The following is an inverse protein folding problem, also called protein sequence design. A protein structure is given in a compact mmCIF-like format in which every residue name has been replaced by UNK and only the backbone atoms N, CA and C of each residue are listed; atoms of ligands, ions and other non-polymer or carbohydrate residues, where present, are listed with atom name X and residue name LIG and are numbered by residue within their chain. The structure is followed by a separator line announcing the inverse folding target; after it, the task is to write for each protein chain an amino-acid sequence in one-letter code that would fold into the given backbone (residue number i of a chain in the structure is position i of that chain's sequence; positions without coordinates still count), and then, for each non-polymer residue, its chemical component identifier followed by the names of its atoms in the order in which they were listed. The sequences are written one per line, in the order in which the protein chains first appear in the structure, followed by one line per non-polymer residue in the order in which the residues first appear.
data_IF_197133189251
#
_entry.id   IF_197133189251
#
_cell.length_a   1.000
_cell.length_b   1.000
_cell.length_c   1.000
_cell.angle_alpha   90.00
_cell.angle_beta   90.00
_cell.angle_gamma   90.00
#
_symmetry.space_group_name_H-M   'P 1'
#
loop_
_entity.id
_entity.type
_entity.pdbx_description
1 polymer ?
#
# COMPACT_ATOMS: atom_id res chain seq x y z
N UNK A 1 27.95 5.68 51.73
CA UNK A 1 28.39 4.37 51.87
C UNK A 1 28.53 4.00 50.41
N UNK A 2 29.80 4.25 50.17
CA UNK A 2 30.29 3.99 49.04
C UNK A 2 30.89 2.61 48.94
N UNK A 3 30.50 1.57 47.37
CA UNK A 3 31.44 0.58 47.46
C UNK A 3 31.29 0.39 45.45
N UNK A 4 32.63 -0.04 45.89
CA UNK A 4 33.40 -0.05 44.89
C UNK A 4 33.09 -1.47 43.45
N UNK A 5 33.42 -0.34 41.95
CA UNK A 5 33.23 -1.64 41.37
C UNK A 5 34.29 -2.26 41.38
N UNK A 6 34.44 -4.14 40.78
CA UNK A 6 36.27 -4.36 40.45
C UNK A 6 36.33 -4.42 39.56
N UNK A 7 37.30 -4.42 39.21
CA UNK A 7 39.00 -4.20 38.01
C UNK A 7 38.88 -5.34 37.20
N UNK A 8 39.08 -5.23 36.02
CA UNK A 8 39.43 -6.32 34.94
C UNK A 8 39.98 -7.37 35.20
N UNK A 9 40.00 -8.02 34.16
CA UNK A 9 41.02 -9.76 33.85
C UNK A 9 40.96 -9.55 32.54
N UNK A 10 42.35 -9.02 31.84
CA UNK A 10 43.34 -9.62 30.67
C UNK A 10 43.87 -10.96 30.35
N UNK A 11 43.06 -11.56 29.58
CA UNK A 11 43.76 -12.85 29.14
C UNK A 11 44.42 -12.62 28.21
N UNK A 12 45.91 -12.76 28.09
CA UNK A 12 47.15 -13.16 27.47
C UNK A 12 47.30 -14.19 26.92
N UNK A 13 46.71 -14.61 25.51
CA UNK A 13 47.38 -15.76 24.62
C UNK A 13 48.74 -15.44 24.48
N UNK A 14 49.74 -16.61 24.62
CA UNK A 14 50.46 -17.34 24.81
C UNK A 14 50.95 -17.46 23.35
N UNK A 15 51.80 -17.16 22.35
CA UNK A 15 52.20 -17.59 21.47
C UNK A 15 53.50 -18.20 21.39
N UNK A 16 53.51 -19.84 21.31
CA UNK A 16 54.16 -20.82 20.71
C UNK A 16 54.13 -22.01 20.32
N UNK A 17 54.39 -22.34 19.10
CA UNK A 17 54.84 -23.26 18.22
C UNK A 17 55.54 -23.14 16.93
N UNK A 18 56.41 -23.05 16.69
CA UNK A 18 57.19 -23.68 15.96
C UNK A 18 57.04 -24.64 14.68
N UNK A 19 57.67 -23.82 13.42
CA UNK A 19 57.94 -24.58 12.44
C UNK A 19 58.13 -25.99 11.89
N UNK A 20 57.45 -26.73 11.16
CA UNK A 20 58.32 -27.69 10.45
C UNK A 20 57.79 -27.24 8.98
N UNK A 21 58.44 -27.60 8.02
CA UNK A 21 59.21 -27.52 7.07
C UNK A 21 57.78 -27.43 5.84
N UNK A 22 58.38 -26.68 4.59
CA UNK A 22 57.74 -27.29 3.09
C UNK A 22 57.73 -28.48 2.34
N UNK A 23 56.81 -28.76 1.32
CA UNK A 23 57.07 -29.37 0.19
C UNK A 23 55.60 -29.01 0.24
N UNK A 24 55.78 -28.47 -1.64
CA UNK A 24 54.83 -27.92 -2.20
C UNK A 24 53.81 -29.02 -2.34
N UNK A 25 52.57 -29.36 -2.53
CA UNK A 25 51.62 -29.79 -3.75
C UNK A 25 50.37 -28.74 -3.97
N UNK A 26 51.04 -27.90 -4.89
CA UNK A 26 49.95 -26.84 -6.07
C UNK A 26 48.42 -27.79 -6.06
N UNK A 27 47.30 -28.36 -5.21
CA UNK A 27 46.09 -28.41 -5.49
C UNK A 27 45.38 -27.03 -5.83
N UNK A 28 45.65 -26.58 -7.43
CA UNK A 28 44.49 -25.55 -7.42
C UNK A 28 42.90 -25.86 -7.37
N UNK A 29 42.13 -26.86 -6.18
CA UNK A 29 40.77 -26.86 -6.65
C UNK A 29 39.86 -25.54 -6.69
N UNK A 30 39.98 -25.03 -8.19
CA UNK A 30 39.24 -24.26 -8.45
C UNK A 30 37.90 -24.92 -7.97
N UNK A 31 37.28 -24.40 -6.78
CA UNK A 31 35.49 -24.41 -6.44
C UNK A 31 34.97 -24.25 -7.89
N UNK A 32 34.05 -25.16 -8.54
CA UNK A 32 33.47 -24.36 -9.64
C UNK A 32 32.41 -23.84 -8.98
N UNK A 33 32.80 -22.41 -9.80
CA UNK A 33 31.82 -21.00 -9.74
C UNK A 33 30.78 -21.50 -10.47
N UNK A 34 29.59 -21.44 -9.69
CA UNK A 34 28.07 -22.03 -9.94
C UNK A 34 27.62 -20.72 -10.75
N UNK A 35 27.35 -20.53 -12.01
CA UNK A 35 27.06 -19.74 -12.57
C UNK A 35 26.08 -19.09 -11.88
N UNK A 36 26.00 -17.62 -11.50
CA UNK A 36 25.12 -17.01 -10.92
C UNK A 36 24.05 -17.16 -12.11
N UNK A 37 22.78 -17.62 -12.00
CA UNK A 37 21.16 -17.27 -12.88
C UNK A 37 20.95 -16.30 -12.53
N UNK A 38 21.55 -15.00 -13.28
CA UNK A 38 20.98 -13.58 -13.83
C UNK A 38 19.46 -13.91 -13.26
N UNK A 39 18.68 -13.36 -12.69
CA UNK A 39 17.58 -12.96 -12.04
C UNK A 39 16.50 -12.49 -12.72
N UNK A 40 15.17 -12.24 -12.97
CA UNK A 40 14.66 -11.38 -14.06
C UNK A 40 14.04 -10.26 -13.36
N UNK A 41 14.13 -9.22 -13.48
CA UNK A 41 14.05 -8.08 -12.80
C UNK A 41 12.33 -8.13 -13.00
N UNK A 42 11.77 -7.42 -12.22
CA UNK A 42 10.25 -7.04 -12.48
C UNK A 42 10.34 -5.72 -11.65
N UNK A 43 9.59 -4.58 -11.85
CA UNK A 43 9.38 -3.40 -11.59
C UNK A 43 8.27 -3.41 -10.83
N UNK A 44 7.91 -3.55 -8.87
CA UNK A 44 7.14 -3.31 -8.09
C UNK A 44 6.70 -2.31 -7.66
N UNK A 45 5.72 -0.87 -8.29
CA UNK A 45 5.01 0.17 -7.58
C UNK A 45 4.37 -0.09 -6.62
N UNK A 46 4.71 0.70 -5.62
CA UNK A 46 3.50 0.90 -4.00
C UNK A 46 4.25 2.28 -4.23
N UNK A 47 3.13 2.48 -2.35
CA UNK A 47 3.05 4.04 -2.14
C UNK A 47 4.58 4.06 -1.24
N UNK A 48 4.65 5.55 -0.79
CA UNK A 48 5.82 5.03 0.14
C UNK A 48 4.94 5.56 1.39
N UNK A 49 4.13 4.73 1.79
CA UNK A 49 3.28 4.75 3.16
C UNK A 49 3.27 3.46 4.16
N UNK A 50 2.99 4.03 5.40
CA UNK A 50 3.52 2.65 6.18
C UNK A 50 3.07 1.19 6.30
N UNK A 51 1.97 1.52 5.22
CA UNK A 51 1.01 0.26 4.98
C UNK A 51 1.87 -0.36 4.00
N UNK A 52 2.05 0.08 3.08
CA UNK A 52 2.50 -0.51 1.77
C UNK A 52 4.01 -1.04 2.30
N UNK A 53 4.92 -0.31 2.74
CA UNK A 53 5.98 -0.66 3.47
C UNK A 53 6.22 -1.37 4.27
N UNK A 54 5.34 -1.97 4.95
CA UNK A 54 4.61 -2.92 6.19
C UNK A 54 4.76 -4.02 4.89
N UNK A 55 3.59 -4.52 4.19
CA UNK A 55 3.34 -5.53 3.10
C UNK A 55 4.46 -5.58 2.28
N UNK A 56 5.35 -4.73 1.91
CA UNK A 56 6.51 -5.41 1.42
C UNK A 56 7.74 -5.60 2.17
N UNK A 57 8.04 -5.53 3.56
CA UNK A 57 8.99 -5.56 4.53
C UNK A 57 9.77 -7.12 4.63
N UNK A 58 9.24 -8.25 4.27
CA UNK A 58 9.74 -9.41 4.33
C UNK A 58 10.63 -9.42 2.83
N UNK A 59 9.97 -9.08 1.32
CA UNK A 59 9.99 -9.08 0.33
C UNK A 59 11.36 -8.01 -0.23
N UNK A 60 11.44 -6.87 0.55
CA UNK A 60 12.41 -5.65 0.40
C UNK A 60 13.87 -6.11 1.59
N UNK A 61 13.59 -6.89 2.16
CA UNK A 61 14.63 -7.74 3.24
C UNK A 61 15.28 -8.91 2.71
N UNK A 62 14.90 -9.29 1.73
CA UNK A 62 15.24 -10.63 1.48
C UNK A 62 15.08 -11.87 2.43
N UNK A 63 14.07 -11.67 3.02
CA UNK A 63 13.62 -12.42 4.67
C UNK A 63 12.33 -13.90 4.08
N UNK A 64 12.02 -13.31 2.74
CA UNK A 64 11.20 -14.19 2.07
C UNK A 64 11.87 -15.09 0.78
N UNK A 65 11.31 -15.88 0.09
CA UNK A 65 11.80 -16.71 -0.67
C UNK A 65 10.97 -15.66 -2.21
N UNK A 66 12.11 -15.08 -2.90
CA UNK A 66 11.88 -14.46 -4.11
C UNK A 66 11.39 -15.15 -5.91
N UNK A 67 11.11 -16.21 -5.34
CA UNK A 67 10.70 -16.90 -6.74
C UNK A 67 12.19 -17.05 -8.14
N UNK A 68 12.96 -16.38 -7.31
CA UNK A 68 14.26 -16.26 -8.56
C UNK A 68 14.13 -15.05 -9.29
N UNK A 69 13.45 -13.98 -8.98
CA UNK A 69 13.08 -12.83 -9.22
C UNK A 69 14.04 -11.59 -8.83
N UNK A 70 14.22 -10.90 -8.90
CA UNK A 70 14.84 -9.61 -8.70
C UNK A 70 13.67 -8.21 -8.85
N UNK A 71 12.95 -7.55 -7.67
CA UNK A 71 12.20 -6.63 -7.69
C UNK A 71 12.59 -5.16 -7.45
N UNK A 72 12.93 -4.53 -8.64
CA UNK A 72 12.74 -3.28 -8.36
C UNK A 72 11.87 -2.46 -7.69
N UNK A 73 12.52 -2.10 -6.17
CA UNK A 73 10.70 -0.89 -5.82
C UNK A 73 10.61 0.25 -6.55
N UNK A 74 9.90 0.42 -6.63
CA UNK A 74 9.53 2.08 -7.50
C UNK A 74 8.26 2.24 -6.17
N UNK A 75 8.99 3.95 -5.28
CA UNK A 75 8.44 4.57 -4.33
C UNK A 75 7.46 5.41 -5.47
N UNK A 76 6.13 5.75 -5.01
CA UNK A 76 5.54 6.36 -6.19
C UNK A 76 3.95 6.63 -5.38
N UNK A 77 3.50 8.07 -5.23
CA UNK A 77 1.94 8.50 -4.74
C UNK A 77 0.92 7.51 -5.30
N UNK A 78 -0.40 7.40 -5.01
CA UNK A 78 -1.06 6.49 -5.60
C UNK A 78 -1.81 6.86 -7.00
N UNK A 79 -2.11 8.45 -6.73
CA UNK A 79 -2.21 8.70 -8.22
C UNK A 79 -1.58 8.77 -9.06
N UNK A 80 -0.12 8.80 -9.11
CA UNK A 80 1.10 8.73 -10.08
C UNK A 80 0.69 7.61 -10.16
N UNK A 81 1.04 6.13 -9.73
CA UNK A 81 1.12 4.49 -9.77
C UNK A 81 -0.68 4.26 -11.06
N UNK A 82 -0.99 4.89 -10.51
CA UNK A 82 -2.49 4.55 -11.33
C UNK A 82 -2.37 5.56 -12.66
N UNK A 83 -1.93 6.22 -12.74
CA UNK A 83 -1.41 6.95 -14.29
C UNK A 83 -0.46 6.25 -15.00
N UNK A 84 0.26 5.87 -13.95
CA UNK A 84 1.33 4.76 -14.62
C UNK A 84 0.89 3.52 -15.32
N UNK A 85 -0.01 2.94 -14.74
CA UNK A 85 -1.01 1.37 -14.92
C UNK A 85 -1.62 1.91 -16.58
N UNK A 86 -2.12 3.11 -16.74
CA UNK A 86 -3.17 3.33 -17.77
C UNK A 86 -1.87 3.25 -18.90
N UNK A 87 -0.63 3.84 -18.79
CA UNK A 87 0.27 2.93 -19.46
C UNK A 87 0.71 1.67 -19.69
N UNK A 88 0.62 0.93 -18.96
CA UNK A 88 1.28 -0.01 -19.09
C UNK A 88 2.59 0.10 -18.81
N UNK A 89 3.34 0.66 -17.76
CA UNK A 89 4.67 0.73 -17.40
C UNK A 89 5.48 -0.29 -16.69
N UNK A 90 4.69 -0.39 -15.53
CA UNK A 90 5.03 -1.51 -14.41
C UNK A 90 4.74 -2.85 -14.31
N UNK A 91 5.56 -3.75 -14.25
CA UNK A 91 5.18 -5.00 -14.15
C UNK A 91 3.93 -5.76 -12.55
N UNK A 92 4.35 -5.22 -11.75
CA UNK A 92 3.22 -4.83 -10.74
C UNK A 92 2.80 -3.49 -10.02
N UNK A 93 2.00 -3.42 -9.56
CA UNK A 93 1.97 -1.82 -9.26
C UNK A 93 0.94 -2.04 -8.19
N UNK A 94 0.84 -1.38 -7.07
CA UNK A 94 -0.11 -0.61 -6.23
C UNK A 94 -1.10 -0.20 -7.12
N UNK A 95 -2.60 0.22 -7.19
CA UNK A 95 -3.44 0.43 -7.91
C UNK A 95 -4.42 1.10 -6.97
N UNK A 96 -5.74 2.06 -6.83
CA UNK A 96 -6.48 2.44 -6.60
C UNK A 96 -7.93 1.40 -7.61
N UNK A 97 -8.57 0.84 -6.84
CA UNK A 97 -10.20 0.13 -7.55
C UNK A 97 -10.76 1.02 -8.39
N UNK A 98 -10.94 2.18 -8.36
CA UNK A 98 -11.52 3.08 -9.51
C UNK A 98 -10.40 2.82 -10.78
N UNK A 99 -9.20 3.16 -10.60
CA UNK A 99 -8.40 2.88 -11.57
C UNK A 99 -7.90 1.72 -12.04
N UNK A 100 -8.06 0.89 -11.79
CA UNK A 100 -8.68 -0.79 -12.25
C UNK A 100 -9.43 -0.73 -13.52
N UNK A 101 -10.70 0.03 -13.41
CA UNK A 101 -11.86 -0.19 -14.05
C UNK A 101 -11.09 0.74 -15.53
N UNK A 102 -10.03 1.45 -15.48
CA UNK A 102 -9.36 1.69 -17.03
C UNK A 102 -8.06 0.68 -17.35
N UNK A 103 -7.65 -0.14 -16.62
CA UNK A 103 -6.69 -1.23 -17.15
C UNK A 103 -6.63 -2.71 -17.43
N UNK A 104 -8.09 -2.86 -16.59
CA UNK A 104 -8.78 -4.35 -16.93
C UNK A 104 -7.95 -5.13 -18.35
N UNK A 105 -8.01 -4.80 -18.83
CA UNK A 105 -7.53 -4.97 -20.44
C UNK A 105 -6.03 -5.46 -20.19
N UNK A 106 -4.93 -4.79 -19.48
CA UNK A 106 -3.94 -4.51 -19.27
C UNK A 106 -2.99 -5.68 -18.14
N UNK A 107 -3.87 -5.33 -17.08
CA UNK A 107 -3.64 -5.94 -15.55
C UNK A 107 -4.55 -7.31 -14.93
N UNK A 108 -3.96 -8.16 -14.29
CA UNK A 108 -4.95 -8.91 -13.52
C UNK A 108 -4.62 -8.03 -12.08
N UNK A 109 -5.42 -8.72 -11.15
CA UNK A 109 -5.88 -8.40 -9.73
C UNK A 109 -5.00 -9.43 -9.23
N UNK A 110 -3.78 -9.40 -8.47
CA UNK A 110 -4.06 -9.91 -7.79
C UNK A 110 -4.69 -10.31 -6.16
N UNK A 111 -4.79 -11.77 -5.84
CA UNK A 111 -5.59 -12.09 -4.56
C UNK A 111 -4.98 -11.50 -3.05
N UNK A 112 -4.21 -11.22 -3.46
CA UNK A 112 -3.61 -10.80 -1.78
C UNK A 112 -3.24 -9.00 -2.41
N UNK A 113 -2.77 -8.61 -1.50
CA UNK A 113 -2.68 -7.43 -1.34
C UNK A 113 -3.77 -6.15 -1.66
N UNK A 114 -4.50 -6.41 -0.64
CA UNK A 114 -6.47 -5.33 -0.59
C UNK A 114 -6.03 -4.14 0.32
N UNK A 115 -6.58 -3.56 -0.12
CA UNK A 115 -6.63 -2.40 0.83
C UNK A 115 -8.39 -1.78 0.73
N UNK A 116 -8.87 -2.40 1.67
CA UNK A 116 -10.39 -2.40 2.30
C UNK A 116 -10.68 -1.37 3.72
N UNK A 117 -11.84 -0.46 3.46
CA UNK A 117 -12.37 0.21 4.19
C UNK A 117 -13.61 -0.46 5.04
N UNK A 118 -12.99 -1.20 6.26
CA UNK A 118 -14.28 -1.95 6.87
C UNK A 118 -14.87 -1.46 8.25
N UNK A 119 -15.68 -0.91 8.06
CA UNK A 119 -15.82 0.42 9.20
C UNK A 119 -15.80 1.74 9.05
N UNK A 120 -14.43 1.82 8.14
CA UNK A 120 -14.19 3.42 8.16
C UNK A 120 -13.58 3.29 6.67
N UNK A 121 -12.82 4.25 6.20
CA UNK A 121 -12.83 4.51 4.77
C UNK A 121 -12.19 6.00 4.93
N UNK A 122 -12.10 6.30 3.50
CA UNK A 122 -11.95 7.91 3.50
C UNK A 122 -12.75 9.00 3.89
N UNK A 123 -12.23 10.18 4.28
CA UNK A 123 -12.81 11.37 5.20
C UNK A 123 -13.02 12.38 4.37
N UNK A 124 -14.42 12.83 4.78
CA UNK A 124 -14.87 14.15 4.41
C UNK A 124 -13.98 15.23 5.88
N UNK A 125 -12.98 15.62 5.99
CA UNK A 125 -12.89 17.22 6.72
C UNK A 125 -12.85 18.28 6.31
N UNK A 126 -13.28 19.03 7.55
CA UNK A 126 -13.58 20.57 7.09
C UNK A 126 -13.15 21.41 8.74
N UNK A 127 -13.53 22.25 8.63
CA UNK A 127 -12.79 23.34 9.88
C UNK A 127 -13.91 23.68 10.67
N UNK A 128 -15.73 23.10 9.96
CA UNK A 128 -16.35 22.95 11.08
C UNK A 128 -17.55 22.08 10.40
N UNK A 129 -18.56 21.35 10.58
CA UNK A 129 -19.19 20.64 10.18
C UNK A 129 -20.27 20.58 9.34
N UNK A 130 -19.99 19.90 7.93
CA UNK A 130 -20.99 19.71 6.85
C UNK A 130 -22.27 19.23 6.68
N UNK A 131 -23.38 19.35 6.68
CA UNK A 131 -24.12 18.46 5.95
C UNK A 131 -23.88 18.01 4.72
N UNK A 132 -24.08 16.70 4.06
CA UNK A 132 -24.37 16.26 2.42
C UNK A 132 -24.43 17.24 1.24
N UNK A 133 -25.52 17.96 1.94
CA UNK A 133 -26.22 19.01 1.10
C UNK A 133 -25.54 20.39 0.76
N UNK A 134 -24.80 20.89 1.60
CA UNK A 134 -23.90 21.96 1.85
C UNK A 134 -22.44 21.61 1.12
N UNK A 135 -22.03 20.04 1.84
CA UNK A 135 -20.34 19.44 1.12
C UNK A 135 -21.10 19.70 -0.68
N UNK A 136 -21.80 19.17 -0.62
CA UNK A 136 -22.12 18.98 -2.58
C UNK A 136 -22.33 20.47 -3.34
N UNK A 137 -22.05 21.73 -2.68
CA UNK A 137 -22.41 22.84 -2.77
C UNK A 137 -20.60 23.60 -2.95
N UNK A 138 -19.71 23.33 -2.32
CA UNK A 138 -18.56 23.44 -1.44
C UNK A 138 -17.42 22.97 -2.25
N UNK A 139 -15.88 24.08 -2.52
CA UNK A 139 -15.08 23.52 -3.25
C UNK A 139 -14.56 22.19 -2.16
N UNK A 140 -14.20 20.84 -2.46
CA UNK A 140 -13.12 19.94 -1.94
C UNK A 140 -12.15 19.47 -3.06
N UNK A 141 -10.97 19.88 -1.68
CA UNK A 141 -9.75 19.37 -2.18
C UNK A 141 -9.75 17.65 -2.03
N UNK A 142 -8.73 17.52 -2.58
CA UNK A 142 -9.17 15.76 -3.59
C UNK A 142 -7.44 15.07 -3.98
N UNK A 143 -6.85 14.07 -3.24
CA UNK A 143 -5.75 13.60 -3.82
C UNK A 143 -5.59 13.16 -5.20
N UNK A 144 -6.84 13.02 -5.85
CA UNK A 144 -6.37 12.72 -7.28
C UNK A 144 -7.41 11.87 -7.53
N UNK A 145 -7.89 11.96 -9.25
CA UNK A 145 -9.10 11.32 -9.85
C UNK A 145 -9.67 10.29 -10.05
N UNK A 146 -8.20 9.56 -10.13
CA UNK A 146 -8.29 8.15 -10.14
C UNK A 146 -8.54 7.46 -9.00
N UNK A 147 -8.50 8.32 -7.72
CA UNK A 147 -8.09 7.48 -6.42
C UNK A 147 -9.90 6.76 -6.02
N UNK A 148 -9.95 5.66 -5.94
CA UNK A 148 -11.01 5.06 -5.19
C UNK A 148 -11.90 5.88 -4.41
N UNK A 149 -11.56 6.71 -3.26
CA UNK A 149 -11.73 8.03 -2.72
C UNK A 149 -12.63 8.79 -3.32
N UNK A 150 -11.87 9.28 -4.54
CA UNK A 150 -12.83 10.00 -5.09
C UNK A 150 -13.85 9.56 -6.54
N UNK A 151 -13.77 8.29 -6.98
CA UNK A 151 -15.13 7.67 -7.16
C UNK A 151 -16.10 7.65 -5.22
N UNK A 152 -15.73 7.17 -4.85
CA UNK A 152 -16.47 7.05 -3.57
C UNK A 152 -17.19 8.29 -2.52
N UNK A 153 -16.56 9.58 -3.14
CA UNK A 153 -17.52 10.91 -2.99
C UNK A 153 -18.41 10.91 -4.06
N UNK A 154 -18.08 10.88 -5.76
CA UNK A 154 -19.04 10.94 -5.82
C UNK A 154 -20.32 9.87 -6.15
N UNK A 155 -20.04 9.00 -5.83
CA UNK A 155 -21.01 8.05 -5.36
C UNK A 155 -21.48 8.17 -4.37
N UNK A 156 -21.04 8.92 -2.73
CA UNK A 156 -21.62 9.35 -1.98
C UNK A 156 -22.56 10.53 -2.55
N UNK A 157 -21.98 11.40 -2.98
CA UNK A 157 -23.00 12.87 -3.54
C UNK A 157 -23.89 12.37 -4.62
N UNK A 158 -23.91 11.18 -5.41
CA UNK A 158 -24.68 11.01 -6.46
C UNK A 158 -24.50 11.92 -7.49
N UNK A 159 -23.53 12.57 -7.64
CA UNK A 159 -23.06 13.38 -8.85
C UNK A 159 -21.91 12.69 -9.59
N UNK A 160 -21.68 13.02 -10.76
CA UNK A 160 -20.33 12.98 -11.36
C UNK A 160 -19.43 13.96 -11.07
N UNK A 161 -18.16 13.77 -11.11
CA UNK A 161 -16.98 14.38 -10.81
C UNK A 161 -17.12 16.28 -11.53
N UNK A 162 -17.70 16.02 -12.93
CA UNK A 162 -17.70 17.24 -13.83
C UNK A 162 -18.78 17.84 -12.85
N UNK A 163 -19.58 17.43 -12.21
CA UNK A 163 -20.48 18.70 -11.37
C UNK A 163 -20.26 18.71 -9.77
N UNK A 164 -18.81 18.37 -9.44
CA UNK A 164 -18.20 18.58 -8.04
C UNK A 164 -17.47 19.75 -8.10
N UNK A 165 -17.29 21.05 -7.36
CA UNK A 165 -16.07 21.94 -7.08
C UNK A 165 -15.03 21.43 -6.62
N UNK A 166 -14.37 21.43 -6.92
CA UNK A 166 -12.98 20.02 -6.20
C UNK A 166 -11.47 20.95 -7.10
N UNK A 167 -10.83 20.62 -6.30
CA UNK A 167 -9.40 20.72 -6.77
C UNK A 167 -8.26 19.91 -6.37
N UNK A 168 -7.36 19.40 -7.15
CA UNK A 168 -6.40 18.04 -7.00
C UNK A 168 -5.24 19.17 -6.36
N UNK A 169 -4.98 17.91 -5.51
CA UNK A 169 -3.59 18.71 -4.43
C UNK A 169 -3.07 17.48 -3.99
N UNK A 170 -1.44 17.37 -3.51
CA UNK A 170 -1.11 16.42 -2.90
C UNK A 170 -1.62 16.21 -1.95
N UNK A 171 -1.96 14.50 -1.82
CA UNK A 171 -2.53 13.80 -0.64
C UNK A 171 -2.26 14.63 0.65
N UNK A 172 -0.87 15.00 0.47
CA UNK A 172 0.01 15.73 2.38
C UNK A 172 -0.48 16.63 2.43
N UNK A 173 -1.37 17.46 1.38
CA UNK A 173 -1.29 19.07 1.38
C UNK A 173 -2.77 19.38 1.23
N UNK A 174 -3.73 18.82 1.63
CA UNK A 174 -4.91 18.36 1.75
C UNK A 174 -5.72 19.06 3.07
N UNK A 175 -5.24 18.82 4.47
CA UNK A 175 -5.37 20.37 5.53
C UNK A 175 -4.54 20.82 5.42
N UNK A 176 -3.89 21.39 4.97
CA UNK A 176 -3.11 22.88 4.56
C UNK A 176 -4.21 23.67 3.75
N UNK A 177 -4.40 23.18 2.91
CA UNK A 177 -5.25 23.54 1.78
C UNK A 177 -6.67 23.71 2.56
N UNK A 178 -7.47 23.10 3.34
CA UNK A 178 -8.58 23.21 4.09
C UNK A 178 -8.48 24.56 5.02
N UNK A 179 -7.35 24.64 5.74
CA UNK A 179 -6.79 25.41 6.90
C UNK A 179 -6.23 26.74 5.67
N UNK A 180 -6.16 26.61 4.85
CA UNK A 180 -5.74 28.17 4.25
C UNK A 180 -6.79 28.73 3.52
N UNK A 181 -8.01 27.66 3.81
CA UNK A 181 -9.39 28.33 3.05
C UNK A 181 -9.55 28.45 1.26
N UNK A 182 -8.28 27.74 0.90
CA UNK A 182 -8.26 27.43 -0.48
C UNK A 182 -9.68 26.13 -1.35
N UNK A 183 -9.79 25.79 -0.16
CA UNK A 183 -10.86 25.00 0.01
C UNK A 183 -11.83 24.55 1.12
N UNK A 184 -12.90 23.99 1.04
CA UNK A 184 -13.56 24.09 2.07
C UNK A 184 -13.70 22.86 2.89
N UNK A 185 -13.70 21.90 2.12
CA UNK A 185 -13.62 20.11 2.22
C UNK A 185 -12.31 19.91 2.14
N UNK A 186 -11.97 18.65 2.90
CA UNK A 186 -10.84 17.71 1.90
C UNK A 186 -11.13 16.47 2.28
N UNK A 187 -10.78 15.64 1.30
CA UNK A 187 -10.96 14.48 0.79
C UNK A 187 -9.57 13.40 1.63
N UNK A 188 -9.32 12.86 2.42
CA UNK A 188 -8.41 11.97 3.66
C UNK A 188 -8.41 10.67 3.00
N UNK A 189 -6.95 10.35 2.79
CA UNK A 189 -6.63 8.74 2.04
C UNK A 189 -5.67 8.23 2.97
N UNK A 190 -5.03 9.12 3.77
CA UNK A 190 -3.65 8.77 4.64
C UNK A 190 -3.94 8.57 6.23
N UNK A 191 -2.90 8.66 6.66
CA UNK A 191 -2.67 8.68 8.25
C UNK A 191 -3.41 10.13 8.85
N UNK A 192 -3.66 11.04 7.98
CA UNK A 192 -4.59 12.14 8.61
C UNK A 192 -5.56 11.45 8.96
N UNK A 193 -6.18 10.79 8.57
CA UNK A 193 -7.56 10.04 9.07
C UNK A 193 -7.61 9.63 10.64
N UNK A 194 -6.27 9.61 11.08
CA UNK A 194 -5.77 9.53 12.87
C UNK A 194 -5.84 11.21 13.23
N UNK A 195 -5.20 11.69 12.61
CA UNK A 195 -4.76 13.33 12.99
C UNK A 195 -5.36 14.42 13.08
N UNK A 196 -6.68 14.29 11.61
CA UNK A 196 -7.06 15.65 11.38
C UNK A 196 -7.41 16.37 12.33
N UNK A 197 -8.11 16.11 13.79
CA UNK A 197 -8.20 16.16 14.89
C UNK A 197 -7.47 17.14 15.76
N UNK A 198 -5.65 16.92 15.67
CA UNK A 198 -5.33 17.46 16.16
C UNK A 198 -4.54 18.72 15.04
N UNK A 199 -5.28 18.95 13.74
CA UNK A 199 -4.68 20.30 12.74
C UNK A 199 -6.38 20.90 12.84
N UNK A 200 -6.88 20.91 14.10
CA UNK A 200 -8.42 21.47 14.26
C UNK A 200 -9.14 21.20 13.64
N UNK A 201 -9.64 20.23 13.03
CA UNK A 201 -10.53 19.97 11.66
C UNK A 201 -11.31 18.97 12.16
N UNK A 202 -13.00 18.83 11.72
CA UNK A 202 -13.50 17.58 12.25
C UNK A 202 -14.16 17.12 10.92
N UNK A 203 -14.32 15.40 11.22
CA UNK A 203 -14.79 14.58 10.50
C UNK A 203 -16.77 14.85 10.05
N UNK A 204 -16.68 15.02 8.38
CA UNK A 204 -17.85 15.29 8.15
C UNK A 204 -19.01 14.31 7.81
N UNK A 205 -17.66 13.19 7.20
CA UNK A 205 -18.10 11.99 6.46
C UNK A 205 -17.47 11.27 6.44
N UNK A 206 -17.13 9.92 7.00
CA UNK A 206 -16.51 8.50 6.83
C UNK A 206 -17.18 7.87 5.68
N UNK A 207 -16.57 8.02 4.23
CA UNK A 207 -17.34 7.02 3.39
C UNK A 207 -17.46 5.58 3.52
N UNK A 208 -16.17 4.89 4.16
CA UNK A 208 -15.91 3.21 4.56
C UNK A 208 -17.37 3.19 5.53
N UNK A 209 -17.60 4.19 6.38
CA UNK A 209 -18.94 4.01 7.20
C UNK A 209 -19.98 4.25 6.49
N UNK A 210 -20.32 4.79 5.84
CA UNK A 210 -21.44 5.03 4.91
C UNK A 210 -21.51 3.73 3.64
N UNK A 211 -20.28 3.55 3.05
CA UNK A 211 -20.46 2.65 2.30
C UNK A 211 -20.86 1.39 2.58
N UNK A 212 -20.52 0.71 4.03
CA UNK A 212 -20.79 -0.54 4.50
C UNK A 212 -22.81 0.00 5.39
N UNK A 213 -22.82 0.88 5.44
CA UNK A 213 -24.47 0.60 5.47
C UNK A 213 -25.25 0.77 4.33
N UNK A 214 -25.05 1.48 3.47
CA UNK A 214 -25.63 1.13 2.29
C UNK A 214 -25.33 0.15 1.33
N UNK A 215 -24.56 -1.01 1.64
CA UNK A 215 -24.04 -2.00 1.20
C UNK A 215 -24.02 -3.40 1.48
N UNK A 216 -25.13 -4.10 2.64
CA UNK A 216 -25.00 -5.20 3.47
C UNK A 216 -23.83 -5.31 4.14
N UNK A 217 -23.12 -4.00 4.67
CA UNK A 217 -21.60 -4.50 5.65
C UNK A 217 -20.42 -4.97 4.55
N UNK A 218 -20.67 -4.45 3.56
CA UNK A 218 -19.53 -4.91 2.94
C UNK A 218 -18.38 -3.54 2.82
N UNK A 219 -17.20 -4.04 2.65
CA UNK A 219 -16.00 -2.89 3.14
C UNK A 219 -15.76 -2.45 1.71
N UNK A 220 -15.44 -1.18 2.34
CA UNK A 220 -15.14 0.03 0.92
C UNK A 220 -14.23 -0.28 -0.01
N UNK A 221 -14.22 -0.73 -1.01
CA UNK A 221 -13.03 -1.32 -1.96
C UNK A 221 -11.96 0.39 -2.29
N UNK A 222 -10.63 -0.19 -1.61
CA UNK A 222 -9.64 1.26 -1.56
C UNK A 222 -8.57 0.78 -2.71
N UNK A 223 -7.54 -0.14 -2.69
CA UNK A 223 -6.71 -0.26 -3.02
C UNK A 223 -6.49 -1.82 -3.54
N UNK A 224 -5.60 -1.97 -4.34
CA UNK A 224 -4.57 -3.50 -4.74
C UNK A 224 -3.83 -3.54 -5.40
N UNK A 225 -3.13 -4.93 -5.47
CA UNK A 225 -2.14 -4.79 -5.95
C UNK A 225 -2.35 -5.75 -7.84
N UNK A 226 -1.92 -5.03 -8.65
CA UNK A 226 -1.78 -5.69 -9.98
C UNK A 226 -0.98 -6.35 -10.46
N UNK A 227 -0.83 -6.68 -11.60
CA UNK A 227 0.25 -7.56 -12.49
C UNK A 227 -0.02 -7.20 -13.54
N UNK A 228 0.97 -7.07 -14.45
CA UNK A 228 0.80 -7.16 -15.94
C UNK A 228 0.60 -8.20 -16.93
N UNK A 229 -0.61 -8.37 -17.55
CA UNK A 229 -0.87 -9.11 -18.68
C UNK A 229 0.26 -9.92 -19.48
N UNK A 230 0.74 -9.18 -19.79
CA UNK A 230 2.39 -9.20 -20.81
C UNK A 230 3.25 -10.74 -19.75
N UNK A 231 3.12 -10.47 -18.90
CA UNK A 231 3.91 -11.56 -17.95
C UNK A 231 3.19 -13.10 -18.43
N UNK A 232 3.58 -14.61 -18.57
CA UNK A 232 2.64 -15.65 -18.67
C UNK A 232 1.86 -16.01 -17.73
N UNK A 233 0.83 -16.36 -17.38
CA UNK A 233 -0.41 -16.99 -16.88
C UNK A 233 0.48 -17.44 -15.29
N UNK A 234 1.72 -18.91 -15.82
CA UNK A 234 2.18 -19.07 -14.90
C UNK A 234 3.46 -18.43 -13.95
N UNK A 235 3.85 -17.72 -14.86
CA UNK A 235 5.04 -16.86 -13.87
C UNK A 235 4.08 -15.55 -13.18
N UNK A 236 2.97 -15.41 -13.52
CA UNK A 236 2.01 -14.47 -12.97
C UNK A 236 1.56 -15.10 -10.95
N UNK A 237 1.13 -16.19 -11.16
CA UNK A 237 0.82 -16.96 -10.14
C UNK A 237 2.40 -17.35 -9.04
N UNK A 238 3.44 -17.60 -9.48
CA UNK A 238 4.68 -18.02 -8.48
C UNK A 238 4.76 -16.54 -8.13
N UNK A 239 5.17 -15.51 -8.85
CA UNK A 239 4.96 -14.05 -8.54
C UNK A 239 4.07 -13.46 -7.16
N UNK A 240 2.44 -13.44 -7.92
CA UNK A 240 1.52 -13.50 -6.62
C UNK A 240 1.84 -14.61 -5.26
N UNK A 241 2.21 -15.62 -5.28
CA UNK A 241 2.79 -16.27 -4.36
C UNK A 241 3.97 -15.56 -3.62
N UNK A 242 4.82 -14.74 -4.29
CA UNK A 242 6.29 -14.12 -3.55
C UNK A 242 5.59 -13.37 -2.70
N UNK A 243 4.63 -12.31 -3.18
CA UNK A 243 3.67 -10.82 -2.71
C UNK A 243 2.96 -11.84 -1.07
N UNK A 244 2.23 -12.34 -1.42
CA UNK A 244 1.53 -13.17 -0.59
C UNK A 244 2.40 -13.52 0.56
N UNK A 245 3.36 -14.46 0.32
CA UNK A 245 4.52 -14.66 1.23
C UNK A 245 5.05 -13.67 2.22
N UNK A 246 5.25 -12.28 1.71
CA UNK A 246 6.10 -11.00 2.03
C UNK A 246 4.63 -10.59 3.08
N UNK A 247 3.46 -10.44 2.31
CA UNK A 247 2.45 -10.14 3.54
C UNK A 247 2.52 -11.00 4.73
N UNK A 248 2.11 -11.86 4.67
CA UNK A 248 2.21 -13.02 5.60
C UNK A 248 3.06 -12.70 6.76
N UNK A 249 4.43 -12.90 6.41
CA UNK A 249 6.21 -12.80 7.14
C UNK A 249 5.94 -11.60 8.03
N UNK A 250 5.65 -10.50 7.23
CA UNK A 250 4.90 -9.06 7.64
C UNK A 250 4.03 -9.08 8.85
N UNK A 251 2.92 -9.44 8.47
CA UNK A 251 2.25 -9.96 9.61
C UNK A 251 2.65 -10.58 11.17
N UNK A 252 3.07 -12.27 10.63
CA UNK A 252 3.77 -12.68 11.68
C UNK A 252 5.14 -12.10 12.32
N UNK A 253 5.66 -11.02 12.15
CA UNK A 253 6.47 -10.37 12.15
C UNK A 253 6.83 -8.89 12.66
N UNK A 254 5.10 -8.77 12.64
CA UNK A 254 4.21 -7.70 12.96
C UNK A 254 4.97 -6.25 13.84
N UNK A 255 5.97 -6.77 14.39
CA UNK A 255 6.69 -5.38 15.59
C UNK A 255 7.97 -5.31 14.36
N UNK A 256 8.78 -6.21 14.09
CA UNK A 256 9.64 -5.40 13.05
C UNK A 256 9.23 -4.58 11.90
N UNK A 257 8.74 -5.23 11.14
CA UNK A 257 7.90 -4.49 9.74
C UNK A 257 6.91 -3.68 10.28
N UNK A 258 6.42 -3.10 11.55
CA UNK A 258 6.04 -1.92 11.19
C UNK A 258 7.00 -1.20 12.13
N UNK A 259 8.18 -1.29 12.56
CA UNK A 259 9.27 -0.74 13.01
C UNK A 259 10.37 -0.52 11.70
N UNK A 260 10.64 -0.89 10.41
CA UNK A 260 10.74 -1.02 9.25
C UNK A 260 9.59 0.17 8.43
N UNK A 261 8.61 0.06 8.62
CA UNK A 261 7.59 1.04 7.67
C UNK A 261 7.64 2.35 8.68
N UNK A 262 8.12 2.82 9.95
CA UNK A 262 8.72 3.81 10.49
C UNK A 262 9.34 4.95 9.63
N UNK A 263 9.90 4.58 8.87
CA UNK A 263 10.73 5.09 7.62
C UNK A 263 9.71 6.25 6.81
N UNK A 264 8.92 5.42 6.68
CA UNK A 264 7.54 6.00 5.92
C UNK A 264 6.89 6.84 6.39
N UNK A 265 6.63 6.83 8.09
CA UNK A 265 5.78 7.64 8.42
C UNK A 265 5.81 8.52 9.08
N UNK A 266 5.24 9.68 8.13
CA UNK A 266 5.40 11.43 8.37
C UNK A 266 5.59 11.30 9.92
N UNK A 267 6.07 11.86 10.91
CA UNK A 267 5.73 12.31 11.90
C UNK A 267 4.97 11.73 13.02
N UNK A 268 4.79 10.37 12.52
CA UNK A 268 4.03 9.48 13.52
C UNK A 268 5.19 8.41 14.20
N UNK A 269 4.42 8.39 15.68
CA UNK A 269 5.19 8.16 17.05
C UNK A 269 4.76 6.03 16.55
N UNK A 270 5.37 4.83 16.95
CA UNK A 270 5.33 3.67 16.54
C UNK A 270 3.86 3.19 16.81
N UNK A 271 3.26 3.56 17.98
CA UNK A 271 1.84 3.12 17.96
C UNK A 271 0.72 3.65 16.95
N UNK A 272 0.60 4.98 16.32
CA UNK A 272 0.42 5.44 16.13
C UNK A 272 0.41 4.57 14.31
N UNK A 273 1.23 4.91 13.82
CA UNK A 273 2.07 3.82 12.52
C UNK A 273 1.50 2.19 12.51
N UNK A 274 1.34 1.81 13.76
CA UNK A 274 1.03 0.13 13.96
C UNK A 274 -0.58 0.38 13.73
N UNK A 275 -1.36 1.54 14.40
CA UNK A 275 -2.55 1.35 13.88
C UNK A 275 -3.03 1.54 13.18
N UNK A 276 -2.34 2.47 12.53
CA UNK A 276 -2.29 2.83 10.91
C UNK A 276 -2.55 1.79 9.86
N UNK A 277 -1.41 1.45 10.16
CA UNK A 277 -0.95 -0.47 9.17
C UNK A 277 -1.94 -1.55 9.83
N UNK A 278 -2.48 -1.28 10.92
CA UNK A 278 -3.64 -2.41 11.27
C UNK A 278 -5.17 -2.32 10.60
N UNK A 279 -5.57 -0.46 10.58
CA UNK A 279 -6.36 -0.42 9.13
C UNK A 279 -6.56 -0.89 8.10
N UNK A 280 -5.41 -1.15 7.36
CA UNK A 280 -4.77 -1.13 5.79
C UNK A 280 -4.50 -2.92 5.84
N UNK A 281 -3.61 -2.91 6.27
CA UNK A 281 -2.99 -4.18 6.68
C UNK A 281 -3.52 -5.29 7.01
N UNK A 282 -4.70 -6.39 7.10
CA UNK A 282 -5.08 -6.96 7.93
C UNK A 282 -5.80 -8.51 7.04
N UNK A 283 -6.58 -9.14 6.99
CA UNK A 283 -7.17 -10.15 6.96
C UNK A 283 -7.63 -10.15 5.65
N UNK A 284 -7.86 -9.01 4.75
CA UNK A 284 -8.51 -8.38 3.43
C UNK A 284 -7.23 -8.26 2.75
N UNK A 285 -5.86 -7.81 3.10
CA UNK A 285 -4.85 -8.25 2.04
C UNK A 285 -4.17 -9.45 2.23
N UNK A 286 -4.60 -10.07 3.00
CA UNK A 286 -4.00 -11.69 2.38
C UNK A 286 -5.12 -12.60 1.55
N UNK A 287 -6.32 -12.60 1.78
CA UNK A 287 -7.26 -12.52 0.38
C UNK A 287 -8.52 -11.72 0.39
N UNK A 288 -8.87 -11.13 -0.64
CA UNK A 288 -10.39 -10.69 -0.69
C UNK A 288 -11.22 -11.38 -0.36
N UNK A 289 -11.52 -12.21 -0.50
CA UNK A 289 -12.58 -13.22 -0.57
C UNK A 289 -13.77 -13.07 -0.94
N UNK A 290 -14.89 -13.33 -0.85
CA UNK A 290 -16.03 -13.21 -1.62
C UNK A 290 -16.67 -12.17 -1.87
N UNK A 291 -16.67 -11.76 0.09
CA UNK A 291 -17.26 -10.69 0.26
C UNK A 291 -16.37 -9.39 -0.73
N UNK A 292 -15.00 -9.57 -0.32
CA UNK A 292 -14.63 -8.21 -1.25
C UNK A 292 -14.32 -8.41 -2.39
N UNK A 293 -14.12 -9.31 -3.18
CA UNK A 293 -14.63 -9.47 -4.36
C UNK A 293 -16.07 -9.33 -5.12
N UNK A 294 -16.98 -9.62 -4.08
CA UNK A 294 -18.49 -8.63 -4.37
C UNK A 294 -18.52 -7.15 -4.47
N UNK A 295 -18.14 -6.83 -3.27
CA UNK A 295 -17.73 -5.37 -2.94
C UNK A 295 -17.07 -4.55 -3.87
N UNK A 296 -15.53 -5.33 -4.42
CA UNK A 296 -15.23 -4.34 -5.70
C UNK A 296 -16.17 -4.62 -6.99
N UNK A 297 -17.02 -5.75 -7.56
CA UNK A 297 -18.06 -5.44 -8.75
C UNK A 297 -19.23 -4.85 -8.52
N UNK A 298 -19.56 -4.32 -6.98
CA UNK A 298 -20.84 -3.16 -6.43
C UNK A 298 -19.97 -1.68 -6.84
N UNK A 299 -18.70 -1.63 -6.30
CA UNK A 299 -18.63 -0.21 -6.33
C UNK A 299 -18.20 0.07 -7.76
N UNK A 300 -17.53 -0.99 -8.95
CA UNK A 300 -17.41 0.10 -9.88
C UNK A 300 -18.81 -0.43 -10.91
N UNK A 301 -19.65 -1.16 -10.47
CA UNK A 301 -20.84 -1.12 -11.64
C UNK A 301 -21.17 0.06 -10.99
N UNK A 302 -21.74 0.63 -9.70
CA UNK A 302 -22.16 1.64 -9.72
C UNK A 302 -21.53 2.86 -10.16
N UNK A 303 -20.57 3.22 -9.99
CA UNK A 303 -19.74 4.03 -10.59
C UNK A 303 -19.99 3.82 -12.53
N UNK A 304 -19.77 2.75 -12.91
CA UNK A 304 -20.37 2.98 -14.12
C UNK A 304 -22.05 3.21 -14.41
N UNK A 305 -22.50 2.66 -13.71
CA UNK A 305 -24.59 3.11 -13.56
C UNK A 305 -24.55 4.87 -13.59
N UNK A 306 -23.52 5.45 -12.99
CA UNK A 306 -23.54 7.08 -12.78
C UNK A 306 -23.01 7.23 -14.13
N UNK A 307 -22.21 6.62 -15.12
CA UNK A 307 -21.42 6.94 -16.37
C UNK A 307 -19.71 7.71 -15.89
N UNK A 308 -19.53 7.36 -14.72
CA UNK A 308 -18.55 7.56 -14.24
C UNK A 308 -17.12 7.24 -14.26
N UNK A 309 -17.37 5.40 -14.21
CA UNK A 309 -15.92 4.77 -14.74
C UNK A 309 -16.68 4.13 -15.83
N UNK A 310 -15.52 3.41 -17.01
CA UNK A 310 -15.99 2.60 -17.63
C UNK A 310 -16.95 1.00 -17.80
N UNK A 311 -17.61 0.40 -18.63
CA UNK A 311 -18.29 -0.89 -18.57
C UNK A 311 -17.02 -1.75 -18.06
N UNK A 312 -17.45 -2.66 -17.01
CA UNK A 312 -16.34 -3.98 -16.67
C UNK A 312 -16.71 -4.96 -17.31
N UNK A 313 -15.82 -5.13 -18.26
CA UNK A 313 -16.11 -6.89 -18.95
C UNK A 313 -16.04 -7.50 -17.92
N UNK A 314 -14.76 -8.02 -17.27
CA UNK A 314 -14.52 -8.93 -16.39
C UNK A 314 -13.25 -8.52 -15.08
N UNK A 315 -13.57 -9.18 -14.22
CA UNK A 315 -12.82 -8.66 -13.13
C UNK A 315 -11.82 -10.42 -12.89
N UNK A 316 -10.36 -10.08 -13.74
CA UNK A 316 -9.47 -11.28 -13.60
C UNK A 316 -8.69 -11.14 -12.60
N UNK A 317 -8.75 -12.03 -11.34
CA UNK A 317 -7.91 -12.16 -10.01
C UNK A 317 -6.55 -13.35 -11.07
N UNK A 318 -5.68 -13.43 -10.71
CA UNK A 318 -4.19 -14.44 -10.33
C UNK A 318 -4.82 -15.52 -9.50
N UNK A 319 -5.41 -16.72 -10.32
CA UNK A 319 -5.36 -18.09 -9.77
C UNK A 319 -4.59 -19.38 -9.38
#
# INVERSE_FOLDING_TARGET
MSLAKPKGMKWRLKSSYLRLAKRGVTNRTSTPTVPRVEKQKLTLGHSPDPDDAFMFYGLAKGLVDDGGYDFEHILQDIQTLNERATRGELDISAISINAYAYVCDRYALLPSGASMGDGYGPMLVARENFSKAEIASRRIAVPGTMTSAFLALQLWLERPGERIDYTVVPFDQIFETVNKGQADVGLVIHEGQLTFENEGLVCCEDLGVWWGSENDGLPLPLGGNVIHKRIPTEERKVISGVLERSIRYSLEHRAEAVEHSLQYARNMGIDLADKFVGMYVNDWTLDYGEAGRKSIRRFLRRGHEMGIVPELLELEFVE
#
